data_IF_141725024392
#
_entry.id   IF_141725024392
#
_cell.length_a   1.000
_cell.length_b   1.000
_cell.length_c   1.000
_cell.angle_alpha   90.00
_cell.angle_beta   90.00
_cell.angle_gamma   90.00
#
_symmetry.space_group_name_H-M   'P 1'
#
loop_
_entity.id
_entity.type
_entity.pdbx_description
1 polymer ?
#
# COMPACT_ATOMS: atom_id res chain seq x y z
N UNK A 1 -0.88 24.25 15.90
CA UNK A 1 -1.31 23.86 15.00
C UNK A 1 0.47 22.31 14.89
N UNK A 2 -0.14 21.49 14.66
CA UNK A 2 1.23 20.56 14.30
C UNK A 2 1.24 20.03 12.84
N UNK A 3 2.33 20.53 12.17
CA UNK A 3 2.70 19.96 11.12
C UNK A 3 3.45 19.10 10.76
N UNK A 4 3.72 17.76 9.85
CA UNK A 4 3.94 17.11 9.37
C UNK A 4 4.48 17.14 7.74
N UNK A 5 6.32 17.01 7.67
CA UNK A 5 6.17 16.97 6.02
C UNK A 5 5.64 15.37 5.38
N UNK A 6 5.09 15.32 4.40
CA UNK A 6 4.86 13.96 3.54
C UNK A 6 5.75 14.04 2.78
N UNK A 7 6.68 13.15 2.80
CA UNK A 7 7.98 12.99 1.53
C UNK A 7 7.50 11.64 1.03
N UNK A 8 7.63 11.84 -0.60
CA UNK A 8 7.69 10.47 -1.21
C UNK A 8 8.70 9.66 -1.47
N UNK A 9 8.97 8.21 -1.22
CA UNK A 9 10.42 7.90 -1.28
C UNK A 9 9.47 6.32 -2.21
N UNK A 10 10.24 6.72 -3.69
CA UNK A 10 10.04 5.70 -4.69
C UNK A 10 10.45 5.49 -5.98
N UNK A 11 11.01 4.45 -6.79
CA UNK A 11 11.20 4.78 -7.93
C UNK A 11 12.77 5.09 -7.46
N UNK A 12 13.99 5.16 -6.58
CA UNK A 12 14.90 5.62 -6.00
C UNK A 12 15.05 6.87 -5.96
N UNK A 13 13.89 7.61 -5.91
CA UNK A 13 13.67 9.09 -5.77
C UNK A 13 13.23 9.43 -4.36
N UNK A 14 13.87 10.65 -3.86
CA UNK A 14 12.83 10.84 -3.23
C UNK A 14 12.67 12.41 -2.56
N UNK A 15 11.65 13.07 -3.05
CA UNK A 15 11.04 14.23 -3.10
C UNK A 15 9.87 14.74 -2.08
N UNK A 16 9.43 15.71 -1.53
CA UNK A 16 8.39 16.32 -0.75
C UNK A 16 7.04 16.34 -2.04
N UNK A 17 6.50 15.34 -1.37
CA UNK A 17 4.73 15.15 -1.95
C UNK A 17 4.20 15.95 -0.83
N UNK A 18 4.30 16.54 0.06
CA UNK A 18 3.25 17.68 0.80
C UNK A 18 3.21 18.02 2.22
N UNK A 19 2.17 18.39 2.58
CA UNK A 19 2.26 18.48 4.19
C UNK A 19 0.97 18.18 4.90
N UNK A 20 1.28 17.58 6.16
CA UNK A 20 -0.14 17.50 6.62
C UNK A 20 -0.19 18.65 7.52
N UNK A 21 -1.06 19.25 7.97
CA UNK A 21 -1.59 20.32 9.15
C UNK A 21 -3.06 19.92 10.05
N UNK A 22 -2.71 19.74 11.56
CA UNK A 22 -3.43 19.40 12.02
C UNK A 22 -3.73 20.45 13.60
N UNK A 23 -4.68 21.38 13.29
CA UNK A 23 -5.18 22.07 14.73
C UNK A 23 -6.24 20.91 15.47
N UNK A 24 -6.00 20.63 15.64
CA UNK A 24 -7.00 18.90 16.64
C UNK A 24 -8.60 18.97 15.83
N UNK A 25 -8.86 20.01 15.06
CA UNK A 25 -10.39 20.48 15.10
C UNK A 25 -10.68 19.78 13.29
N UNK A 26 -9.22 20.05 12.26
CA UNK A 26 -9.20 20.10 11.02
C UNK A 26 -7.90 19.88 10.86
N UNK A 27 -7.82 18.41 9.66
CA UNK A 27 -6.52 17.83 9.18
C UNK A 27 -6.55 18.50 7.59
N UNK A 28 -5.39 18.85 7.38
CA UNK A 28 -5.69 19.53 5.99
C UNK A 28 -4.23 18.99 5.66
N UNK A 29 -4.36 18.10 4.25
CA UNK A 29 -3.60 17.91 2.98
C UNK A 29 -3.31 18.71 2.30
N UNK A 30 -1.97 19.15 1.84
CA UNK A 30 -1.40 20.08 0.75
C UNK A 30 -0.69 19.43 0.02
N UNK A 31 -0.50 19.48 -1.34
CA UNK A 31 0.46 19.09 -2.13
C UNK A 31 1.85 20.38 -1.87
N UNK A 32 3.33 19.86 -2.05
CA UNK A 32 4.54 20.34 -2.72
C UNK A 32 4.37 20.94 -3.88
N UNK A 33 4.81 21.93 -4.12
CA UNK A 33 5.02 22.35 -5.45
C UNK A 33 5.96 21.77 -6.68
N UNK A 34 6.77 20.72 -5.97
CA UNK A 34 7.72 19.98 -6.58
C UNK A 34 6.69 19.00 -7.54
N UNK A 35 5.69 18.03 -6.08
CA UNK A 35 4.92 17.26 -6.22
C UNK A 35 3.66 17.30 -7.69
N UNK A 36 3.43 18.87 -7.68
CA UNK A 36 2.76 19.59 -8.72
C UNK A 36 3.37 18.95 -9.93
N UNK A 37 4.35 19.69 -9.90
CA UNK A 37 5.58 19.91 -11.12
C UNK A 37 6.20 17.56 -11.73
N UNK A 38 5.99 17.02 -10.67
CA UNK A 38 6.34 15.67 -11.03
C UNK A 38 5.28 15.26 -11.60
N UNK A 39 3.59 15.62 -11.27
CA UNK A 39 2.94 15.35 -11.93
C UNK A 39 2.04 13.78 -11.67
N UNK A 40 2.95 13.14 -10.91
CA UNK A 40 2.40 11.55 -10.32
C UNK A 40 1.40 12.02 -9.23
N UNK A 41 0.38 11.09 -9.82
CA UNK A 41 -0.81 11.14 -9.20
C UNK A 41 -1.53 9.58 -8.55
N UNK A 42 -0.87 9.33 -7.21
CA UNK A 42 -1.02 8.74 -6.47
C UNK A 42 -2.53 8.24 -5.85
N UNK A 43 -3.37 9.26 -6.21
CA UNK A 43 -4.89 8.90 -5.51
C UNK A 43 -5.75 9.63 -6.45
N UNK A 44 -5.98 9.78 -7.99
CA UNK A 44 -6.52 10.50 -8.61
C UNK A 44 -7.99 10.34 -8.56
N UNK A 45 -8.26 9.79 -8.25
CA UNK A 45 -10.10 9.43 -7.44
C UNK A 45 -10.60 10.71 -6.58
N UNK A 46 -9.81 10.36 -5.14
CA UNK A 46 -9.63 11.24 -3.89
C UNK A 46 -8.76 12.56 -3.45
N UNK A 47 -8.08 12.17 -4.04
CA UNK A 47 -6.66 12.98 -4.00
C UNK A 47 -5.72 13.07 -4.93
N UNK A 48 -6.26 13.97 -6.15
CA UNK A 48 -6.19 14.61 -7.18
C UNK A 48 -4.62 15.85 -6.73
N UNK A 49 -3.89 15.77 -7.99
CA UNK A 49 -2.90 16.74 -7.82
C UNK A 49 -3.44 17.95 -8.09
N UNK A 50 -3.34 18.85 -6.68
CA UNK A 50 -3.86 20.52 -6.94
C UNK A 50 -3.10 21.06 -6.40
N UNK A 51 -3.15 22.61 -6.45
CA UNK A 51 -2.47 23.51 -5.74
C UNK A 51 -3.66 23.73 -4.12
N UNK A 52 -4.26 23.98 -4.49
CA UNK A 52 -5.73 23.75 -3.37
C UNK A 52 -5.23 22.42 -1.95
N UNK A 53 -5.46 22.98 -0.64
CA UNK A 53 -5.52 22.11 0.52
C UNK A 53 -6.35 21.12 0.40
N UNK A 54 -6.38 19.89 0.32
CA UNK A 54 -7.64 19.11 0.78
C UNK A 54 -7.92 18.92 2.03
N UNK A 55 -9.30 19.25 2.62
CA UNK A 55 -9.69 18.97 4.22
C UNK A 55 -10.86 18.08 4.31
N UNK A 56 -11.85 18.00 5.20
CA UNK A 56 -13.42 17.12 6.00
C UNK A 56 -12.94 16.07 5.51
N UNK A 57 -12.09 14.99 5.47
CA UNK A 57 -11.42 13.93 5.40
C UNK A 57 -12.35 13.32 6.19
N UNK A 58 -12.87 11.84 5.93
CA UNK A 58 -13.93 11.43 6.93
C UNK A 58 -13.26 10.85 8.83
N UNK A 59 -14.07 11.24 9.39
CA UNK A 59 -13.91 11.06 10.35
C UNK A 59 -13.35 9.89 10.86
N UNK A 60 -13.89 9.03 10.28
CA UNK A 60 -13.49 7.01 10.72
C UNK A 60 -12.46 6.54 10.01
N UNK A 61 -11.52 7.76 9.03
CA UNK A 61 -10.07 7.92 8.63
C UNK A 61 -9.40 8.49 9.79
N UNK A 62 -9.76 8.44 11.06
CA UNK A 62 -9.09 9.79 11.85
C UNK A 62 -8.72 10.97 11.03
N UNK A 63 -9.70 11.25 10.33
CA UNK A 63 -9.91 12.61 9.02
C UNK A 63 -8.15 12.73 8.49
N UNK A 64 -7.57 11.51 7.55
CA UNK A 64 -6.88 11.47 6.90
C UNK A 64 -7.63 10.51 5.51
N UNK A 65 -6.53 11.19 4.31
CA UNK A 65 -6.79 10.95 2.91
C UNK A 65 -6.39 9.21 3.35
N UNK A 66 -7.27 8.57 2.52
CA UNK A 66 -7.36 6.86 2.63
C UNK A 66 -6.00 6.74 1.63
N UNK A 67 -5.31 7.10 1.09
CA UNK A 67 -3.58 7.45 0.65
C UNK A 67 -2.72 6.98 1.96
N UNK A 68 -3.11 7.78 3.02
CA UNK A 68 -2.44 7.87 3.77
C UNK A 68 -3.03 7.33 5.12
N UNK A 69 -3.81 6.85 5.36
CA UNK A 69 -4.28 5.68 6.39
C UNK A 69 -4.44 4.38 6.21
N UNK A 70 -3.93 4.04 5.36
CA UNK A 70 -3.54 2.30 5.40
C UNK A 70 -2.46 1.94 6.16
N UNK A 71 -1.51 2.91 6.58
CA UNK A 71 -0.18 2.81 6.72
C UNK A 71 0.11 3.18 8.09
N UNK A 72 0.66 2.43 9.58
CA UNK A 72 0.38 3.03 10.91
C UNK A 72 1.77 2.77 11.36
N UNK A 73 2.16 3.01 12.17
CA UNK A 73 3.47 3.14 13.20
C UNK A 73 3.12 3.40 14.57
N UNK A 74 3.75 2.24 15.85
CA UNK A 74 3.51 2.27 16.80
C UNK A 74 4.83 3.03 17.54
N UNK A 75 4.51 4.13 18.52
CA UNK A 75 5.25 4.38 19.35
C UNK A 75 5.72 3.41 20.62
N UNK A 76 6.86 2.68 20.76
CA UNK A 76 7.20 1.83 21.75
C UNK A 76 7.71 2.94 23.04
N UNK A 77 7.62 2.28 24.16
CA UNK A 77 8.02 2.80 25.71
C UNK A 77 9.39 3.17 25.67
N UNK A 78 10.14 2.31 24.85
CA UNK A 78 11.47 2.64 24.76
C UNK A 78 11.61 4.07 23.38
N UNK A 79 10.98 4.37 23.05
CA UNK A 79 10.34 5.99 22.30
C UNK A 79 10.90 6.07 20.77
N UNK A 80 11.02 4.14 20.24
CA UNK A 80 11.12 3.92 19.15
C UNK A 80 9.87 3.56 18.38
N UNK A 81 9.69 3.99 17.44
CA UNK A 81 8.45 4.08 16.28
C UNK A 81 8.93 2.61 15.67
N UNK A 82 7.69 1.62 15.50
CA UNK A 82 7.35 0.36 14.75
C UNK A 82 6.62 0.63 13.76
N UNK A 83 6.30 0.10 12.63
CA UNK A 83 5.56 -0.82 11.51
C UNK A 83 4.53 -1.15 12.85
N UNK A 84 2.97 -0.71 12.64
CA UNK A 84 2.12 -1.53 12.96
C UNK A 84 1.66 -2.66 12.55
N UNK A 85 1.10 -3.27 12.90
CA UNK A 85 0.46 -4.89 12.01
C UNK A 85 -0.21 -4.01 11.21
N UNK A 86 -0.31 -5.06 10.23
CA UNK A 86 -1.42 -4.78 9.11
C UNK A 86 -2.59 -4.51 9.53
N UNK A 87 -3.48 -3.91 9.36
CA UNK A 87 -5.14 -3.59 9.53
C UNK A 87 -5.77 -3.37 8.37
N UNK A 88 -6.84 -3.39 8.63
CA UNK A 88 -7.96 -3.29 7.32
C UNK A 88 -7.85 -3.97 5.99
N UNK A 89 -7.67 -5.00 6.07
CA UNK A 89 -7.14 -6.40 5.04
C UNK A 89 -8.43 -7.06 4.85
N UNK A 90 -9.06 -6.40 3.50
CA UNK A 90 -9.95 -6.80 3.18
C UNK A 90 -9.86 -6.98 1.17
N UNK A 91 -10.31 -8.21 1.45
CA UNK A 91 -10.40 -8.88 -0.42
C UNK A 91 -10.89 -7.53 -1.31
N UNK A 92 -9.56 -7.06 -2.36
CA UNK A 92 -10.29 -6.17 -2.91
C UNK A 92 -9.85 -6.58 -4.77
N UNK A 93 -10.14 -6.46 -5.95
CA UNK A 93 -9.99 -6.15 -6.94
C UNK A 93 -9.26 -5.21 -7.19
N UNK A 94 -9.17 -4.19 -6.56
CA UNK A 94 -8.63 -2.97 -7.07
C UNK A 94 -8.93 -1.98 -7.84
N UNK A 95 -8.50 -0.62 -7.96
CA UNK A 95 -9.48 0.14 -9.13
C UNK A 95 -8.84 -0.82 -10.13
N UNK A 96 -9.85 -0.78 -11.21
CA UNK A 96 -9.89 -0.64 -12.38
C UNK A 96 -9.04 -2.33 -12.46
N UNK A 97 -9.20 -3.08 -11.74
CA UNK A 97 -8.30 -4.53 -11.78
C UNK A 97 -6.99 -4.44 -11.42
N UNK A 98 -6.04 -3.36 -10.85
CA UNK A 98 -4.93 -2.96 -10.81
C UNK A 98 -4.90 -3.12 -8.93
N UNK A 99 -3.57 -2.93 -8.69
CA UNK A 99 -3.27 -3.02 -7.57
C UNK A 99 -3.29 -1.10 -6.94
N UNK A 100 -3.25 -1.63 -5.99
CA UNK A 100 -3.32 0.18 -5.25
C UNK A 100 -2.26 0.84 -5.20
N UNK A 101 -1.18 0.01 -5.49
CA UNK A 101 0.54 0.79 -5.68
C UNK A 101 1.06 -0.34 -6.19
N UNK A 102 1.75 -0.33 -7.46
CA UNK A 102 2.28 -0.82 -8.84
C UNK A 102 3.76 -1.48 -7.75
N UNK A 103 4.16 -2.21 -8.78
CA UNK A 103 5.47 -2.85 -8.18
C UNK A 103 6.26 -2.55 -9.58
N UNK A 104 7.47 -1.20 -9.13
CA UNK A 104 8.28 -1.18 -10.38
C UNK A 104 7.50 -0.96 -11.44
N UNK A 105 7.03 -0.38 -11.67
CA UNK A 105 5.38 0.30 -12.91
C UNK A 105 4.40 -1.09 -13.14
N UNK A 106 4.31 -2.10 -12.61
CA UNK A 106 3.59 -3.43 -12.71
C UNK A 106 2.54 -3.25 -12.08
N UNK A 107 1.02 -2.95 -12.40
CA UNK A 107 0.57 -2.80 -11.38
C UNK A 107 -1.08 -3.92 -11.25
N UNK A 108 -1.09 -4.87 -12.25
CA UNK A 108 -1.38 -6.13 -12.95
C UNK A 108 -1.65 -7.13 -13.00
N UNK A 109 -0.22 -7.79 -13.62
CA UNK A 109 0.77 -8.61 -13.68
C UNK A 109 1.75 -9.31 -12.95
N UNK A 110 2.11 -8.62 -11.53
CA UNK A 110 3.13 -8.53 -11.05
C UNK A 110 3.86 -9.86 -10.89
N UNK A 111 4.98 -10.14 -11.58
CA UNK A 111 5.72 -11.60 -11.23
C UNK A 111 6.89 -11.50 -10.21
N UNK A 112 7.43 -12.36 -10.48
CA UNK A 112 8.63 -12.89 -9.44
C UNK A 112 9.75 -11.82 -9.64
N UNK A 113 10.16 -11.49 -11.19
CA UNK A 113 11.09 -10.24 -11.49
C UNK A 113 10.92 -9.27 -10.56
N UNK A 114 9.68 -8.35 -10.94
CA UNK A 114 9.19 -7.29 -10.10
C UNK A 114 9.35 -7.01 -8.53
N UNK A 115 8.92 -8.23 -7.85
CA UNK A 115 9.12 -8.42 -6.87
C UNK A 115 10.78 -8.29 -5.92
N UNK A 116 12.07 -8.81 -6.95
CA UNK A 116 13.31 -8.74 -6.62
C UNK A 116 13.44 -7.49 -6.78
N UNK A 117 12.96 -7.17 -7.88
CA UNK A 117 13.56 -5.56 -8.47
C UNK A 117 13.20 -4.46 -7.46
N UNK A 118 11.95 -4.86 -6.82
CA UNK A 118 11.53 -3.96 -5.75
C UNK A 118 12.34 -4.21 -4.09
N UNK A 119 12.83 -5.37 -4.17
CA UNK A 119 13.96 -5.91 -3.10
C UNK A 119 15.11 -4.80 -3.30
N UNK A 120 15.70 -4.90 -4.68
CA UNK A 120 16.91 -4.38 -5.40
C UNK A 120 16.95 -2.82 -4.72
N UNK A 121 15.52 -2.24 -4.97
CA UNK A 121 15.57 -0.88 -5.14
C UNK A 121 15.46 -0.38 -4.10
N UNK A 122 14.88 -0.86 -3.08
CA UNK A 122 14.33 -1.15 -1.75
C UNK A 122 15.79 -1.54 -0.51
N UNK A 123 16.56 -1.40 -1.06
CA UNK A 123 17.84 -2.45 -0.18
C UNK A 123 18.21 -3.79 0.36
N UNK A 124 16.94 -4.41 0.13
CA UNK A 124 16.66 -5.78 0.45
C UNK A 124 17.65 -6.69 -0.01
N UNK A 125 18.69 -7.54 0.22
CA UNK A 125 19.33 -8.25 -0.32
C UNK A 125 18.52 -9.21 -0.73
N UNK A 126 19.29 -9.81 -2.14
CA UNK A 126 18.37 -10.98 -2.83
C UNK A 126 18.22 -12.28 -2.14
N UNK A 127 18.60 -12.84 -1.72
CA UNK A 127 18.56 -14.00 -0.42
C UNK A 127 17.43 -13.54 0.32
N UNK A 128 17.05 -12.33 1.23
CA UNK A 128 16.60 -12.76 2.01
C UNK A 128 14.98 -12.26 1.15
N UNK A 129 15.47 -11.63 0.01
CA UNK A 129 13.80 -10.88 -0.67
C UNK A 129 12.86 -12.90 -1.13
N UNK A 130 14.20 -13.45 -1.84
CA UNK A 130 13.43 -14.62 -2.51
C UNK A 130 13.55 -15.56 -0.93
N UNK A 131 13.75 -15.52 -0.19
CA UNK A 131 13.29 -16.42 0.95
C UNK A 131 11.73 -15.75 1.60
N UNK A 132 11.65 -14.60 1.97
CA UNK A 132 10.71 -13.90 1.85
C UNK A 132 9.46 -14.23 0.95
N UNK A 133 9.57 -14.28 -0.21
CA UNK A 133 8.37 -14.98 -1.55
C UNK A 133 8.40 -16.11 -1.45
N UNK A 134 9.43 -17.51 -1.26
CA UNK A 134 9.37 -18.15 -1.05
C UNK A 134 8.48 -18.66 0.47
N UNK A 135 8.68 -18.05 1.12
CA UNK A 135 8.23 -19.05 3.03
C UNK A 135 6.73 -18.18 2.58
N UNK A 136 6.06 -17.27 1.35
CA UNK A 136 4.93 -17.03 1.18
C UNK A 136 3.96 -17.65 0.60
N UNK A 137 4.48 -18.43 -0.40
CA UNK A 137 4.07 -19.62 -1.92
C UNK A 137 3.26 -20.36 -1.11
N UNK A 138 3.77 -21.46 -0.10
CA UNK A 138 3.00 -22.31 0.13
C UNK A 138 1.79 -21.82 1.04
N UNK A 139 1.41 -20.85 1.22
CA UNK A 139 0.48 -19.92 1.66
C UNK A 139 -0.76 -19.91 0.67
N UNK A 140 -0.12 -18.95 0.35
CA UNK A 140 -0.98 -19.22 -1.30
C UNK A 140 -1.50 -19.85 -1.86
N UNK A 141 -0.67 -21.37 -2.12
CA UNK A 141 -0.92 -22.46 -2.44
C UNK A 141 -2.40 -23.19 -1.94
N UNK A 142 -2.40 -23.06 -0.32
CA UNK A 142 -3.12 -23.98 0.59
C UNK A 142 -4.08 -22.95 0.98
N UNK A 143 -4.33 -21.64 0.05
CA UNK A 143 -5.73 -20.48 0.28
C UNK A 143 -7.14 -21.72 0.46
N UNK A 144 -7.55 -22.00 -0.15
CA UNK A 144 -8.26 -22.81 -0.53
C UNK A 144 -8.85 -23.90 0.76
N UNK A 145 -7.75 -24.52 1.45
CA UNK A 145 -8.08 -25.46 2.47
C UNK A 145 -8.41 -24.40 3.65
N UNK A 146 -7.31 -23.60 3.62
CA UNK A 146 -7.91 -22.56 4.87
C UNK A 146 -9.10 -21.84 4.78
N UNK A 147 -9.54 -21.68 3.84
CA UNK A 147 -10.78 -20.84 3.50
C UNK A 147 -11.67 -21.78 4.08
N UNK A 148 -11.70 -22.90 3.91
CA UNK A 148 -12.75 -24.19 4.05
C UNK A 148 -13.19 -24.02 5.60
N UNK A 149 -12.07 -23.68 6.75
CA UNK A 149 -12.48 -23.88 7.98
C UNK A 149 -13.25 -22.34 8.67
N UNK A 150 -13.84 -21.44 7.85
CA UNK A 150 -14.04 -20.43 7.83
C UNK A 150 -15.29 -20.19 7.17
N UNK A 151 -16.19 -19.23 7.35
CA UNK A 151 -17.78 -18.76 7.18
C UNK A 151 -17.87 -18.01 6.03
N UNK A 152 -16.81 -18.12 5.32
CA UNK A 152 -16.90 -17.59 4.21
C UNK A 152 -17.80 -17.31 2.96
N UNK A 153 -18.63 -17.31 2.15
CA UNK A 153 -19.54 -17.28 1.11
C UNK A 153 -18.46 -17.92 0.00
N UNK A 154 -19.07 -19.01 -0.57
CA UNK A 154 -18.77 -20.04 -1.37
C UNK A 154 -18.12 -18.80 -2.89
N UNK A 155 -19.10 -17.97 -3.41
CA UNK A 155 -18.72 -16.71 -4.77
C UNK A 155 -17.27 -16.31 -3.98
N UNK A 156 -17.34 -16.04 -3.18
CA UNK A 156 -16.35 -14.93 -2.80
C UNK A 156 -14.99 -15.77 -2.59
N UNK A 157 -14.99 -17.13 -1.75
CA UNK A 157 -13.79 -18.08 -1.48
C UNK A 157 -13.59 -18.36 -3.11
N UNK A 158 -14.59 -18.72 -3.81
CA UNK A 158 -14.19 -18.93 -5.40
C UNK A 158 -13.32 -17.74 -6.02
N UNK A 159 -13.49 -16.34 -5.76
CA UNK A 159 -13.14 -15.46 -6.65
C UNK A 159 -11.47 -15.18 -5.93
N UNK A 160 -11.49 -15.25 -4.25
CA UNK A 160 -10.03 -15.30 -3.66
C UNK A 160 -9.41 -16.32 -4.55
N UNK A 161 -9.83 -17.79 -3.88
CA UNK A 161 -8.81 -18.57 -4.77
C UNK A 161 -8.58 -18.27 -6.31
N UNK A 162 -9.20 -18.16 -6.91
CA UNK A 162 -8.71 -17.84 -8.35
C UNK A 162 -8.00 -16.79 -8.50
N UNK A 163 -8.12 -15.61 -7.80
CA UNK A 163 -7.22 -14.16 -8.20
C UNK A 163 -6.04 -14.89 -6.83
N UNK A 164 -5.79 -15.40 -5.92
CA UNK A 164 -4.58 -15.79 -5.85
C UNK A 164 -3.70 -16.92 -6.15
N UNK A 165 -4.30 -17.72 -7.05
CA UNK A 165 -3.65 -18.84 -8.00
C UNK A 165 -3.15 -18.34 -9.00
N UNK A 166 -3.77 -17.40 -9.23
CA UNK A 166 -3.08 -16.44 -10.62
C UNK A 166 -1.66 -15.70 -10.44
N UNK A 167 -1.95 -15.27 -9.30
CA UNK A 167 -0.86 -14.69 -8.76
C UNK A 167 -0.05 -15.84 -8.42
N UNK A 168 -0.30 -16.73 -8.12
CA UNK A 168 0.90 -17.62 -7.28
C UNK A 168 1.47 -18.24 -8.65
N UNK A 169 0.99 -18.71 -9.73
CA UNK A 169 1.48 -18.98 -10.79
C UNK A 169 2.83 -18.05 -11.46
N UNK A 170 2.19 -16.80 -11.88
CA UNK A 170 3.10 -15.64 -11.84
C UNK A 170 4.22 -16.05 -11.06
N UNK A 171 4.49 -16.22 -9.65
CA UNK A 171 5.41 -16.23 -9.14
C UNK A 171 6.64 -17.45 -9.36
N UNK A 172 5.96 -18.69 -9.64
CA UNK A 172 6.51 -20.18 -9.83
C UNK A 172 7.01 -19.98 -11.07
N UNK A 173 6.83 -19.36 -12.41
CA UNK A 173 7.62 -19.15 -13.78
C UNK A 173 8.69 -18.28 -13.21
#
# INVERSE_FOLDING_TARGET
MRQVNVVYCGWGEQWPLGRLADDGRTLLFEYAPEALAQGLELSPLHLKLRPQAYGDFPAYQHRLSGLLAEMAWRLGRDRHWRLAPAFDLTFSTGPMGLHHMDVCGEGAAIERGHLLRLAQEGGIGIHTAKHSIDRMLPHAASLAGRLADFPVRRATAQALCATVQACYRRLMG
#
